data_IF_017827866709
#
_entry.id   IF_017827866709
#
_cell.length_a   1.000
_cell.length_b   1.000
_cell.length_c   1.000
_cell.angle_alpha   90.00
_cell.angle_beta   90.00
_cell.angle_gamma   90.00
#
_symmetry.space_group_name_H-M   'P 1'
#
loop_
_entity.id
_entity.type
_entity.pdbx_description
1 polymer ?
#
# COMPACT_ATOMS: atom_id res chain seq x y z
N UNK A 1 34.32 -12.53 -23.69
CA UNK A 1 33.26 -11.93 -24.13
C UNK A 1 32.15 -12.33 -23.07
N UNK A 2 32.19 -12.48 -21.78
CA UNK A 2 30.71 -12.87 -20.72
C UNK A 2 30.40 -12.09 -20.43
N UNK A 3 29.46 -12.16 -21.38
CA UNK A 3 27.50 -11.19 -20.97
C UNK A 3 27.20 -11.35 -19.55
N UNK A 4 27.45 -10.14 -18.80
CA UNK A 4 26.65 -10.05 -17.51
C UNK A 4 25.58 -9.71 -17.63
N UNK A 5 24.48 -11.30 -17.60
CA UNK A 5 23.49 -10.81 -17.61
C UNK A 5 22.43 -10.13 -15.94
N UNK A 6 22.26 -9.01 -16.00
CA UNK A 6 21.48 -8.63 -14.71
C UNK A 6 20.49 -9.25 -14.49
N UNK A 7 20.29 -10.17 -13.43
CA UNK A 7 19.32 -10.55 -13.12
C UNK A 7 18.33 -9.52 -12.35
N UNK A 8 17.47 -9.24 -13.04
CA UNK A 8 16.51 -8.49 -12.31
C UNK A 8 15.73 -9.37 -11.01
N UNK A 9 15.91 -8.63 -9.72
CA UNK A 9 15.34 -9.55 -8.42
C UNK A 9 14.20 -8.32 -8.20
N UNK A 10 13.04 -9.10 -8.53
CA UNK A 10 11.75 -8.53 -8.32
C UNK A 10 11.76 -7.94 -6.95
N UNK A 11 12.06 -6.57 -6.20
CA UNK A 11 11.67 -6.56 -4.85
C UNK A 11 11.02 -5.48 -4.14
N UNK A 12 9.95 -5.87 -3.20
CA UNK A 12 8.99 -4.80 -2.61
C UNK A 12 9.91 -4.91 -1.01
N UNK A 13 10.13 -3.40 -1.03
CA UNK A 13 11.32 -2.70 0.10
C UNK A 13 10.34 -2.16 0.48
N UNK A 14 10.26 -1.98 2.08
CA UNK A 14 9.24 -0.98 3.05
C UNK A 14 10.88 -0.80 3.63
N UNK A 15 10.98 0.44 3.68
CA UNK A 15 12.14 1.07 4.46
C UNK A 15 11.42 2.23 5.53
N UNK A 16 11.68 1.98 6.76
CA UNK A 16 11.37 2.80 7.81
C UNK A 16 12.37 4.01 8.29
N UNK A 17 12.44 5.34 8.15
CA UNK A 17 13.13 6.10 8.67
C UNK A 17 12.82 7.28 9.59
N UNK A 18 13.53 8.38 10.05
CA UNK A 18 13.15 9.42 10.84
C UNK A 18 12.96 10.58 9.91
N UNK A 19 12.11 11.05 10.54
CA UNK A 19 11.77 12.52 10.10
C UNK A 19 12.57 13.80 10.01
N UNK A 20 13.07 14.65 9.03
CA UNK A 20 13.67 15.55 9.26
C UNK A 20 12.54 16.90 9.72
N UNK A 21 12.53 17.48 10.92
CA UNK A 21 11.74 18.49 11.73
C UNK A 21 12.00 19.18 10.12
N UNK A 22 10.54 19.90 9.85
CA UNK A 22 10.13 21.22 8.97
C UNK A 22 8.89 21.43 9.77
N UNK A 23 9.55 22.21 11.26
CA UNK A 23 8.11 23.63 11.51
C UNK A 23 7.61 24.00 10.54
N UNK A 24 6.10 24.06 10.59
CA UNK A 24 5.13 24.62 10.00
C UNK A 24 4.29 24.39 10.67
N UNK A 25 3.83 25.61 11.83
CA UNK A 25 2.54 25.84 12.87
C UNK A 25 1.44 26.55 12.18
N UNK A 26 0.69 25.77 11.52
CA UNK A 26 -0.54 26.61 11.36
C UNK A 26 -2.11 25.99 12.14
N UNK A 27 -2.21 26.55 12.84
CA UNK A 27 -3.69 26.35 13.87
C UNK A 27 -5.14 25.98 12.77
N UNK A 28 -5.46 24.94 12.53
CA UNK A 28 -6.53 24.91 11.94
C UNK A 28 -7.45 24.53 12.92
N UNK A 29 -8.50 25.24 12.90
CA UNK A 29 -9.74 25.44 14.07
C UNK A 29 -10.50 23.90 13.82
N UNK A 30 -10.48 23.28 14.86
CA UNK A 30 -11.27 21.59 14.85
C UNK A 30 -13.28 22.26 14.85
N UNK A 31 -13.64 22.53 13.90
CA UNK A 31 -15.10 22.40 13.42
C UNK A 31 -15.61 21.33 13.99
N UNK A 32 -16.55 21.25 15.10
CA UNK A 32 -17.06 19.74 15.26
C UNK A 32 -17.56 18.99 13.82
N UNK A 33 -17.75 17.86 13.67
CA UNK A 33 -18.45 17.11 12.40
C UNK A 33 -19.66 16.96 12.34
N UNK A 34 -20.88 17.40 11.77
CA UNK A 34 -21.64 17.02 11.68
C UNK A 34 -21.69 15.66 10.76
N UNK A 35 -23.19 15.27 11.57
CA UNK A 35 -23.38 13.64 11.15
C UNK A 35 -23.67 13.43 9.83
N UNK A 36 -23.23 13.84 8.96
CA UNK A 36 -23.18 13.34 7.63
C UNK A 36 -22.80 13.42 6.81
N UNK A 37 -21.19 12.98 6.21
CA UNK A 37 -20.48 13.30 5.55
C UNK A 37 -21.09 12.68 4.19
N UNK A 38 -21.38 13.22 3.28
CA UNK A 38 -21.50 12.75 1.87
C UNK A 38 -20.31 11.45 1.81
N UNK A 39 -20.68 10.78 1.08
CA UNK A 39 -19.89 9.32 0.66
C UNK A 39 -18.76 9.91 -0.09
N UNK A 40 -19.61 10.46 -1.45
CA UNK A 40 -18.54 11.13 -2.21
C UNK A 40 -17.93 12.52 -1.79
N UNK A 41 -16.48 12.57 -2.04
CA UNK A 41 -15.72 14.00 -1.62
C UNK A 41 -16.37 14.99 -2.70
N UNK A 42 -15.76 16.27 -2.39
CA UNK A 42 -16.25 17.20 -3.25
C UNK A 42 -15.53 17.30 -4.78
N UNK A 43 -16.26 17.61 -5.81
CA UNK A 43 -15.43 17.23 -7.18
C UNK A 43 -14.83 15.74 -7.46
N UNK A 44 -15.62 14.80 -6.90
CA UNK A 44 -15.48 13.52 -6.98
C UNK A 44 -16.97 13.17 -8.08
N UNK A 45 -16.55 11.75 -8.62
CA UNK A 45 -17.94 11.20 -9.50
C UNK A 45 -17.43 9.85 -9.34
N UNK A 46 -18.92 9.56 -8.90
CA UNK A 46 -18.72 7.84 -9.04
C UNK A 46 -19.27 7.41 -9.73
N UNK A 47 -18.33 6.11 -10.13
CA UNK A 47 -18.28 5.30 -11.17
C UNK A 47 -18.29 3.81 -10.72
N UNK A 48 -18.49 3.08 -11.52
CA UNK A 48 -18.57 1.53 -11.73
C UNK A 48 -17.19 0.45 -12.25
N UNK A 49 -16.41 1.59 -12.93
CA UNK A 49 -15.37 1.34 -13.52
C UNK A 49 -13.83 1.37 -12.80
N UNK A 50 -13.19 0.26 -13.19
CA UNK A 50 -11.73 0.60 -12.47
C UNK A 50 -10.68 0.40 -13.43
N UNK A 51 -10.81 2.18 -13.92
CA UNK A 51 -9.17 2.48 -14.91
C UNK A 51 -8.39 1.50 -14.62
N UNK A 52 -7.43 1.35 -15.78
CA UNK A 52 -6.42 1.14 -15.72
C UNK A 52 -5.32 2.45 -15.22
N UNK A 53 -4.44 2.44 -14.48
CA UNK A 53 -3.42 3.65 -13.97
C UNK A 53 -2.40 2.86 -13.45
N UNK A 54 -0.96 3.18 -14.20
CA UNK A 54 0.35 2.77 -13.89
C UNK A 54 1.16 3.67 -13.99
N UNK A 55 2.15 3.32 -13.41
CA UNK A 55 3.03 4.33 -13.68
C UNK A 55 4.26 3.45 -14.56
N UNK A 56 4.65 3.05 -14.76
CA UNK A 56 5.05 2.21 -16.03
C UNK A 56 4.49 1.43 -16.67
N UNK A 57 5.11 0.07 -17.60
CA UNK A 57 4.18 -1.23 -17.71
C UNK A 57 4.56 -1.95 -16.51
N UNK A 58 3.30 -3.10 -16.50
CA UNK A 58 3.45 -3.66 -15.56
C UNK A 58 4.66 -4.77 -15.46
N UNK A 59 5.30 -5.16 -14.30
CA UNK A 59 6.11 -6.22 -14.14
C UNK A 59 5.94 -7.61 -14.61
N UNK A 60 6.42 -8.31 -15.52
CA UNK A 60 5.81 -9.93 -15.19
C UNK A 60 6.88 -10.35 -14.20
N UNK A 61 6.18 -11.40 -13.05
CA UNK A 61 7.06 -11.64 -11.87
C UNK A 61 7.32 -13.03 -12.19
N UNK A 62 8.08 -13.25 -11.82
CA UNK A 62 8.84 -14.80 -11.27
C UNK A 62 8.15 -15.12 -10.06
N UNK A 63 7.34 -15.85 -9.73
CA UNK A 63 6.70 -15.89 -8.05
C UNK A 63 7.94 -16.95 -7.59
N UNK A 64 8.99 -17.41 -8.11
CA UNK A 64 9.77 -18.57 -7.15
C UNK A 64 10.84 -17.35 -6.89
N UNK A 65 10.88 -16.65 -6.98
CA UNK A 65 12.30 -15.26 -7.13
C UNK A 65 11.27 -13.93 -6.42
N UNK A 66 10.05 -13.72 -6.41
CA UNK A 66 9.12 -12.84 -5.56
C UNK A 66 9.51 -13.38 -3.94
N UNK A 67 10.30 -11.68 -3.43
CA UNK A 67 10.01 -11.64 -2.06
C UNK A 67 9.15 -10.44 -1.54
N UNK A 68 9.11 -10.21 -0.44
CA UNK A 68 8.57 -8.81 0.12
C UNK A 68 9.82 -8.89 1.78
N UNK A 69 10.06 -7.65 1.91
CA UNK A 69 10.76 -7.39 2.34
C UNK A 69 10.75 -6.29 3.55
N UNK A 70 11.11 -6.18 4.48
CA UNK A 70 11.00 -4.50 5.11
C UNK A 70 12.29 -4.50 6.17
N UNK A 71 13.01 -3.36 5.93
CA UNK A 71 13.84 -2.81 6.39
C UNK A 71 14.17 -1.63 6.88
N UNK A 72 15.29 -1.37 7.68
CA UNK A 72 15.06 0.26 8.87
C UNK A 72 15.07 -0.24 9.53
N UNK A 73 14.52 0.84 10.25
CA UNK A 73 14.22 1.81 11.63
C UNK A 73 12.73 0.56 12.77
N UNK A 74 13.33 -0.86 12.47
CA UNK A 74 12.74 -2.09 12.87
C UNK A 74 13.55 -2.81 13.62
N UNK A 75 12.63 -3.30 15.04
CA UNK A 75 13.88 -4.43 15.63
C UNK A 75 14.13 -5.50 14.72
N UNK A 76 13.56 -6.20 13.54
CA UNK A 76 13.59 -7.42 12.74
C UNK A 76 13.14 -6.81 11.56
N UNK A 77 14.63 -6.84 10.94
CA UNK A 77 14.41 -7.03 9.06
C UNK A 77 14.04 -8.51 9.06
N UNK A 78 13.03 -8.33 7.95
CA UNK A 78 12.34 -9.49 7.66
C UNK A 78 11.90 -9.45 6.28
N UNK A 79 12.26 -10.69 5.46
CA UNK A 79 11.84 -11.65 4.03
C UNK A 79 10.78 -12.66 4.00
N UNK A 80 10.14 -12.52 2.84
CA UNK A 80 9.28 -13.45 3.36
C UNK A 80 9.39 -13.90 1.58
N UNK A 81 9.22 -14.86 1.44
CA UNK A 81 9.14 -15.98 0.23
C UNK A 81 7.48 -15.68 0.18
N UNK A 82 7.46 -15.34 -1.58
CA UNK A 82 5.76 -15.45 -1.67
C UNK A 82 4.78 -16.59 -0.78
N UNK A 83 5.03 -17.44 -1.18
CA UNK A 83 4.57 -18.47 -0.78
C UNK A 83 4.43 -18.45 1.16
N UNK A 84 5.21 -18.07 1.90
CA UNK A 84 5.32 -17.51 3.29
C UNK A 84 4.78 -16.18 3.39
N UNK A 85 4.53 -15.33 2.34
CA UNK A 85 3.95 -14.26 2.44
C UNK A 85 1.76 -14.68 2.69
N UNK A 86 1.44 -15.14 1.58
CA UNK A 86 0.49 -15.54 1.16
C UNK A 86 -0.62 -16.39 2.41
N UNK A 87 0.82 -17.28 3.14
CA UNK A 87 0.48 -18.15 4.16
C UNK A 87 0.08 -17.43 5.39
N UNK A 88 0.13 -16.05 5.98
CA UNK A 88 0.07 -15.28 6.68
C UNK A 88 -1.59 -15.15 6.78
N UNK A 89 -2.24 -14.82 7.85
CA UNK A 89 -3.68 -14.23 8.29
C UNK A 89 -4.33 -13.51 7.46
N UNK A 90 -5.49 -14.09 6.45
CA UNK A 90 -6.12 -13.03 5.80
C UNK A 90 -7.50 -12.36 6.25
N UNK A 91 -7.67 -11.28 5.80
CA UNK A 91 -8.86 -10.72 6.26
C UNK A 91 -9.37 -10.01 4.94
N UNK A 92 -10.60 -9.71 5.13
CA UNK A 92 -11.29 -9.20 4.22
C UNK A 92 -11.91 -7.92 4.65
N UNK A 93 -11.68 -6.81 4.14
CA UNK A 93 -11.80 -5.44 4.17
C UNK A 93 -12.77 -4.88 2.90
N UNK A 94 -13.80 -3.77 3.38
CA UNK A 94 -14.53 -3.50 2.35
C UNK A 94 -14.63 -1.82 2.38
N UNK A 95 -14.22 -0.99 1.42
CA UNK A 95 -14.16 0.50 1.32
C UNK A 95 -14.10 0.92 0.27
N UNK A 96 -14.72 2.57 0.37
CA UNK A 96 -14.89 3.56 -0.78
C UNK A 96 -13.19 3.57 -1.55
N UNK A 97 -12.98 3.42 -2.98
CA UNK A 97 -11.52 4.32 -3.37
C UNK A 97 -12.11 5.82 -3.83
N UNK A 98 -11.19 6.24 -3.83
CA UNK A 98 -11.16 8.29 -4.03
C UNK A 98 -9.71 8.12 -4.79
N UNK A 99 -10.17 8.51 -6.30
CA UNK A 99 -8.62 8.82 -6.93
C UNK A 99 -8.41 10.17 -7.06
N UNK A 100 -7.27 11.05 -7.32
CA UNK A 100 -6.79 12.21 -7.86
C UNK A 100 -7.53 12.46 -9.06
N UNK A 101 -8.36 11.09 -9.81
CA UNK A 101 -8.64 11.33 -11.52
C UNK A 101 -10.01 11.85 -11.11
N UNK A 102 -10.29 12.35 -10.08
CA UNK A 102 -11.68 13.09 -9.35
C UNK A 102 -13.15 11.68 -9.97
N UNK A 103 -12.58 9.97 -9.53
CA UNK A 103 -13.32 9.41 -9.92
C UNK A 103 -14.01 8.31 -8.30
N UNK A 104 -14.93 8.17 -8.08
CA UNK A 104 -14.94 7.19 -6.48
C UNK A 104 -15.62 6.05 -7.17
N UNK A 105 -15.14 5.15 -6.44
CA UNK A 105 -15.86 3.75 -6.46
C UNK A 105 -15.92 3.28 -5.01
N UNK A 106 -16.92 2.79 -4.80
CA UNK A 106 -17.87 2.24 -3.72
C UNK A 106 -18.02 0.97 -3.50
N UNK A 107 -17.48 0.90 -2.00
CA UNK A 107 -17.50 -0.66 -2.05
C UNK A 107 -16.98 -1.77 -2.92
N UNK A 108 -15.66 -1.40 -2.52
CA UNK A 108 -14.75 -2.63 -3.17
C UNK A 108 -14.14 -3.63 -2.39
N UNK A 109 -14.49 -4.85 -2.64
CA UNK A 109 -14.16 -5.78 -1.43
C UNK A 109 -12.60 -6.35 -1.32
N UNK A 110 -11.78 -6.22 -0.46
CA UNK A 110 -10.20 -6.42 -0.64
C UNK A 110 -10.44 -7.75 0.44
N UNK A 111 -9.21 -8.77 -0.23
CA UNK A 111 -9.16 -10.00 0.51
C UNK A 111 -7.35 -9.51 0.63
N UNK A 112 -6.91 -10.30 1.86
CA UNK A 112 -5.16 -10.07 1.86
C UNK A 112 -4.77 -10.05 3.14
N UNK A 113 -3.63 -9.57 3.60
CA UNK A 113 -3.03 -9.46 4.58
C UNK A 113 -2.87 -8.12 5.58
N UNK A 114 -3.72 -7.94 6.62
CA UNK A 114 -3.47 -6.89 7.20
C UNK A 114 -2.21 -6.42 8.02
N UNK A 115 -2.07 -5.02 7.28
CA UNK A 115 -0.89 -4.58 7.19
C UNK A 115 -0.32 -4.72 8.99
N UNK A 116 -0.82 -4.58 9.77
CA UNK A 116 -0.54 -4.86 11.64
C UNK A 116 0.09 -6.26 11.74
N UNK A 117 -0.08 -7.38 10.73
CA UNK A 117 0.17 -8.18 10.60
C UNK A 117 1.71 -8.61 10.16
N UNK A 118 2.53 -7.73 9.63
CA UNK A 118 3.80 -7.41 8.96
C UNK A 118 4.31 -6.48 10.47
N UNK A 119 3.94 -5.61 10.90
CA UNK A 119 4.06 -4.53 12.15
C UNK A 119 4.55 -5.09 12.68
N UNK A 120 3.77 -6.18 13.45
CA UNK A 120 4.00 -7.10 14.84
C UNK A 120 5.08 -7.86 14.42
N UNK A 121 5.57 -8.08 13.92
CA UNK A 121 6.68 -9.36 13.21
C UNK A 121 7.71 -8.17 12.90
N UNK A 122 7.45 -7.00 12.59
CA UNK A 122 9.33 -6.56 12.53
C UNK A 122 9.64 -5.59 13.63
N UNK A 123 8.34 -5.40 14.30
CA UNK A 123 8.62 -3.94 15.37
C UNK A 123 9.18 -3.13 15.14
N UNK A 124 8.48 -1.98 14.74
CA UNK A 124 8.77 -0.44 14.52
C UNK A 124 9.57 -0.10 15.35
N UNK A 125 10.65 0.58 15.63
CA UNK A 125 11.51 1.26 16.97
C UNK A 125 10.32 2.56 16.98
N UNK A 126 10.44 2.76 18.40
CA UNK A 126 9.95 4.30 18.83
C UNK A 126 10.51 6.08 17.57
N UNK A 127 11.44 5.50 17.31
CA UNK A 127 12.08 6.72 16.24
C UNK A 127 11.49 6.52 15.20
N UNK A 128 10.64 5.19 14.41
CA UNK A 128 10.25 4.96 13.12
C UNK A 128 8.91 5.84 12.52
N UNK A 129 8.94 6.73 12.13
CA UNK A 129 7.86 7.87 11.66
C UNK A 129 7.53 7.80 10.38
N UNK A 130 7.61 7.55 9.29
CA UNK A 130 7.88 7.34 8.00
C UNK A 130 8.09 5.95 7.31
N UNK A 131 7.84 5.30 6.37
CA UNK A 131 7.40 3.95 5.76
C UNK A 131 8.08 4.69 4.15
N UNK A 132 8.77 4.48 3.58
CA UNK A 132 8.85 4.37 2.62
C UNK A 132 8.98 2.94 1.32
N UNK A 133 7.18 3.08 0.69
CA UNK A 133 7.01 1.89 0.20
C UNK A 133 8.04 1.93 -1.45
N UNK A 134 8.27 0.61 -2.00
CA UNK A 134 8.63 0.28 -2.81
C UNK A 134 8.21 -0.33 -3.83
N UNK A 135 7.24 -0.31 -4.65
CA UNK A 135 6.92 -1.45 -5.92
C UNK A 135 8.26 -1.29 -7.41
N UNK A 136 7.61 -2.27 -8.18
CA UNK A 136 8.25 -2.67 -8.77
C UNK A 136 7.81 -1.81 -9.91
N UNK A 137 8.51 -1.27 -11.25
CA UNK A 137 9.96 -1.82 -11.42
C UNK A 137 10.55 -0.89 -10.43
N UNK A 138 10.19 0.72 -10.33
CA UNK A 138 11.20 1.66 -9.29
C UNK A 138 10.13 2.97 -9.08
N UNK A 139 8.80 2.42 -8.44
CA UNK A 139 7.73 3.21 -7.84
C UNK A 139 8.53 3.30 -6.28
N UNK A 140 8.30 4.26 -6.08
CA UNK A 140 7.97 4.73 -4.76
C UNK A 140 7.13 5.81 -3.90
N UNK A 141 6.84 5.18 -2.99
CA UNK A 141 5.83 6.55 -2.05
C UNK A 141 6.36 6.64 -0.65
N UNK A 142 6.29 7.60 -0.13
CA UNK A 142 6.22 7.69 1.33
C UNK A 142 5.03 8.33 2.33
N UNK A 143 4.38 7.68 3.06
CA UNK A 143 3.53 7.42 4.31
C UNK A 143 4.11 7.44 5.14
N UNK A 144 3.31 7.84 6.24
CA UNK A 144 3.42 7.91 7.73
C UNK A 144 3.42 6.47 8.37
N UNK A 145 3.64 6.32 9.10
CA UNK A 145 3.53 4.99 10.22
C UNK A 145 1.97 4.97 10.53
N UNK A 146 1.82 5.90 11.10
CA UNK A 146 0.33 6.44 11.40
C UNK A 146 -0.56 5.81 10.53
N UNK A 147 -0.30 6.46 9.07
CA UNK A 147 -1.79 6.43 8.10
C UNK A 147 -1.32 4.60 7.72
N UNK A 148 -0.24 4.29 7.74
CA UNK A 148 -0.28 2.70 7.55
C UNK A 148 -0.87 1.54 8.64
N UNK A 149 -1.12 1.97 9.78
CA UNK A 149 -1.39 1.64 10.68
C UNK A 149 -3.13 1.31 11.16
N UNK A 150 -3.42 1.77 10.38
CA UNK A 150 -5.25 1.97 10.37
C UNK A 150 -5.98 0.89 10.22
N UNK A 151 -7.00 -0.02 10.27
CA UNK A 151 -8.08 -1.15 10.65
C UNK A 151 -8.62 -1.44 9.52
N UNK A 152 -8.15 -0.58 8.14
CA UNK A 152 -8.41 -0.98 6.90
C UNK A 152 -7.24 -0.89 5.60
N UNK A 153 -6.19 -0.99 6.44
CA UNK A 153 -5.15 -0.74 5.70
C UNK A 153 -4.59 -2.20 5.10
N UNK A 154 -4.33 -2.50 4.06
CA UNK A 154 -3.78 -4.20 4.05
C UNK A 154 -3.19 -4.37 2.64
N UNK A 155 -2.59 -5.50 2.74
CA UNK A 155 -2.27 -6.20 1.45
C UNK A 155 -2.85 -6.99 0.53
N UNK A 156 -3.24 -6.34 -0.12
CA UNK A 156 -4.47 -7.35 -1.04
C UNK A 156 -4.05 -8.07 -2.12
N UNK A 157 -4.54 -9.00 -1.96
CA UNK A 157 -4.18 -10.72 -3.24
C UNK A 157 -5.19 -10.33 -4.11
N UNK A 158 -6.69 -10.49 -4.01
CA UNK A 158 -7.73 -10.03 -4.37
C UNK A 158 -8.97 -8.69 -4.11
N UNK A 159 -9.41 -8.47 -5.18
CA UNK A 159 -10.37 -7.46 -5.20
C UNK A 159 -11.80 -8.46 -5.86
N UNK A 160 -12.96 -7.99 -5.15
CA UNK A 160 -14.09 -8.55 -5.46
C UNK A 160 -14.35 -9.86 -5.76
N UNK A 161 -13.80 -10.73 -5.38
CA UNK A 161 -13.55 -12.27 -5.10
C UNK A 161 -12.74 -12.56 -6.16
N UNK A 162 -11.90 -11.78 -7.02
CA UNK A 162 -10.89 -12.06 -7.93
C UNK A 162 -9.76 -11.33 -7.45
N UNK A 163 -8.43 -12.70 -7.76
CA UNK A 163 -6.97 -12.53 -7.40
C UNK A 163 -6.48 -11.07 -8.52
N UNK A 164 -6.14 -10.21 -7.98
CA UNK A 164 -5.39 -8.96 -8.82
C UNK A 164 -4.93 -9.21 -9.96
N UNK A 165 -4.93 -8.53 -10.97
CA UNK A 165 -4.46 -8.65 -12.22
C UNK A 165 -3.39 -7.46 -12.03
N UNK A 166 -2.01 -8.15 -12.95
CA UNK A 166 -0.61 -7.13 -13.20
C UNK A 166 -1.34 -5.65 -13.66
N UNK A 167 -2.31 -5.77 -14.16
CA UNK A 167 -2.76 -3.99 -14.59
C UNK A 167 -3.67 -3.46 -13.52
N UNK A 168 -3.90 -3.83 -12.17
CA UNK A 168 -4.64 -3.59 -10.75
C UNK A 168 -3.25 -4.00 -9.58
N UNK A 169 -2.28 -3.86 -10.02
CA UNK A 169 -0.91 -3.91 -9.01
C UNK A 169 -0.71 -5.51 -8.55
N UNK A 170 -1.52 -6.56 -9.21
CA UNK A 170 -0.90 -7.33 -8.85
C UNK A 170 0.42 -8.45 -9.18
N UNK A 171 1.05 -9.18 -8.32
CA UNK A 171 0.10 -10.15 -7.56
C UNK A 171 0.27 -9.50 -5.92
N UNK A 172 0.34 -8.55 -5.83
CA UNK A 172 0.43 -7.79 -4.63
C UNK A 172 0.09 -6.64 -4.49
N UNK A 173 -1.15 -5.85 -4.01
CA UNK A 173 -0.79 -3.86 -3.65
C UNK A 173 -1.57 -3.79 -2.41
N UNK A 174 -1.04 -2.92 -2.00
CA UNK A 174 -1.28 -2.15 -0.81
C UNK A 174 -2.31 -1.08 -1.22
N UNK A 175 -3.04 -1.28 -0.22
CA UNK A 175 -4.78 -0.43 -0.09
C UNK A 175 -4.56 0.48 1.31
N UNK A 176 -4.76 1.52 0.98
CA UNK A 176 -4.88 2.57 2.09
C UNK A 176 -6.02 3.76 1.59
N UNK A 177 -7.72 3.07 2.25
CA UNK A 177 -8.62 3.97 1.82
C UNK A 177 -8.68 5.27 1.89
N UNK A 178 -7.97 5.67 3.01
CA UNK A 178 -7.80 6.71 3.71
C UNK A 178 -6.76 8.13 2.97
N UNK A 179 -6.25 7.88 1.80
CA UNK A 179 -6.08 8.31 1.15
C UNK A 179 -6.44 8.13 -0.37
N UNK A 180 -6.33 9.27 -1.34
CA UNK A 180 -6.66 8.97 -2.75
C UNK A 180 -5.69 7.95 -2.98
N UNK A 181 -6.27 7.86 -4.09
CA UNK A 181 -5.76 5.67 -4.78
C UNK A 181 -5.18 6.11 -5.85
N UNK A 182 -3.61 6.82 -5.57
CA UNK A 182 -2.98 7.03 -6.55
C UNK A 182 -1.10 6.52 -6.18
N UNK A 183 -1.68 6.30 -4.92
CA UNK A 183 -0.72 5.51 -4.60
C UNK A 183 -0.06 3.95 -4.33
#
# INVERSE_FOLDING_TARGET
>A
TEGHTRRHHTKQIYRLSESRNHQNSNLVNHEKPSSHKSRLPPGQQVTEKWPVLHYMQPPAYNMDQWDFTVTGLVERELQWSWNEFISLPHIESTSDVHCVTHCSRYDNRWEGIHVREILDRVRPMPEAKFVMVHADPDYTANITLDELDQDNVLFALQHDGTPLTSEHGGPLRLVLPSLYFWK
#
